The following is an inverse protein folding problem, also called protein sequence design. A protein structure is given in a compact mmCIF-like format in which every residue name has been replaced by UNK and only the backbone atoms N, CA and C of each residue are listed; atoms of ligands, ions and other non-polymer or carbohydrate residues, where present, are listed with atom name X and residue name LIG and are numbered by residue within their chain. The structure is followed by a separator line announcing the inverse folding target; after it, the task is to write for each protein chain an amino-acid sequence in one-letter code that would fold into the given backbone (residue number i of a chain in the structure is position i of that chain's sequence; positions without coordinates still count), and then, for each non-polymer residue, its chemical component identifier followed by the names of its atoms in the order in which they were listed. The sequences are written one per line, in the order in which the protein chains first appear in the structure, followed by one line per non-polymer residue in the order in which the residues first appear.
data_IF_766466913233
#
_entry.id   IF_766466913233
#
_cell.length_a   1.000
_cell.length_b   1.000
_cell.length_c   1.000
_cell.angle_alpha   90.00
_cell.angle_beta   90.00
_cell.angle_gamma   90.00
#
_symmetry.space_group_name_H-M   'P 1'
#
loop_
_entity.id
_entity.type
_entity.pdbx_description
1 polymer ?
#
# COMPACT_ATOMS: atom_id res chain seq x y z
N UNK A 1 28.96 -6.78 -9.38
CA UNK A 1 27.51 -7.16 -9.60
C UNK A 1 27.24 -7.89 -8.28
N UNK A 2 27.14 -8.94 -8.20
CA UNK A 2 26.81 -10.29 -7.71
C UNK A 2 27.02 -9.78 -6.23
N UNK A 3 28.44 -9.02 -5.32
CA UNK A 3 28.16 -8.82 -4.28
C UNK A 3 27.63 -7.63 -3.77
N UNK A 4 26.72 -7.12 -4.58
CA UNK A 4 25.70 -5.73 -4.30
C UNK A 4 24.28 -6.03 -4.37
N UNK A 5 23.74 -7.15 -4.71
CA UNK A 5 22.41 -8.06 -4.63
C UNK A 5 22.75 -8.60 -3.78
N UNK A 6 23.43 -9.24 -2.87
CA UNK A 6 23.69 -10.40 -1.79
C UNK A 6 22.69 -10.31 -0.95
N UNK A 7 21.46 -10.71 -0.57
CA UNK A 7 20.17 -10.71 -0.10
C UNK A 7 19.36 -9.51 -0.15
N UNK A 8 19.18 -8.91 -1.13
CA UNK A 8 18.37 -8.03 -1.57
C UNK A 8 17.20 -8.97 -2.65
N UNK A 9 16.26 -8.84 -2.56
CA UNK A 9 15.26 -9.08 -3.54
C UNK A 9 14.70 -8.14 -4.56
N UNK A 10 14.91 -8.77 -6.39
CA UNK A 10 14.55 -7.76 -7.06
C UNK A 10 13.73 -8.32 -7.80
N UNK A 11 12.80 -7.16 -8.00
CA UNK A 11 11.53 -6.97 -8.54
C UNK A 11 11.70 -6.60 -9.80
N UNK A 12 10.96 -7.06 -11.27
CA UNK A 12 10.75 -6.27 -12.28
C UNK A 12 9.35 -5.33 -12.11
N UNK A 13 9.93 -4.52 -12.82
CA UNK A 13 8.29 -3.51 -12.76
C UNK A 13 8.67 -2.52 -14.23
N UNK A 14 7.62 -1.09 -13.58
CA UNK A 14 7.50 0.14 -14.41
C UNK A 14 8.54 0.69 -14.49
N UNK A 15 9.17 1.01 -13.07
CA UNK A 15 10.25 1.69 -12.95
C UNK A 15 11.63 0.94 -12.83
N UNK A 16 12.93 1.80 -12.72
CA UNK A 16 14.27 1.39 -12.25
C UNK A 16 14.69 1.99 -11.26
N UNK A 17 15.21 1.41 -9.64
CA UNK A 17 15.31 2.26 -8.64
C UNK A 17 15.35 1.48 -7.19
N UNK A 18 15.09 1.76 -6.20
CA UNK A 18 15.77 0.80 -5.18
C UNK A 18 14.07 1.15 -4.13
N UNK A 19 13.34 0.37 -3.66
CA UNK A 19 12.30 0.51 -2.95
C UNK A 19 12.30 1.03 -1.65
N UNK A 20 11.68 0.98 -0.73
CA UNK A 20 11.03 1.62 0.52
C UNK A 20 12.11 0.71 1.15
N UNK A 21 11.68 -0.54 1.06
CA UNK A 21 12.31 -1.58 1.88
C UNK A 21 13.69 -2.20 1.62
N UNK A 22 14.34 -1.90 0.56
CA UNK A 22 15.65 -1.90 0.04
C UNK A 22 15.53 -2.69 -0.78
N UNK A 23 14.86 -3.46 -1.67
CA UNK A 23 14.08 -4.60 -2.66
C UNK A 23 14.72 -3.69 -3.78
N UNK A 24 15.69 -3.68 -5.05
CA UNK A 24 15.49 -3.46 -6.18
C UNK A 24 14.77 -3.57 -6.97
N UNK A 25 14.25 -3.00 -8.01
CA UNK A 25 12.87 -2.72 -9.04
C UNK A 25 14.04 -2.01 -10.01
N UNK A 26 14.07 -3.17 -11.31
CA UNK A 26 14.46 -3.02 -13.17
C UNK A 26 12.87 -2.74 -13.54
N UNK A 27 13.09 -1.93 -14.17
CA UNK A 27 12.43 -1.88 -15.40
C UNK A 27 12.52 -2.49 -16.32
N UNK A 28 11.23 -3.54 -17.00
CA UNK A 28 11.54 -4.72 -17.87
C UNK A 28 11.83 -4.29 -19.56
N UNK A 29 11.84 -2.66 -19.85
CA UNK A 29 12.17 -2.50 -20.57
C UNK A 29 13.72 -1.24 -21.17
N UNK A 30 14.07 -1.25 -19.82
CA UNK A 30 15.28 -0.65 -19.58
C UNK A 30 16.54 -1.33 -20.48
N UNK A 31 17.80 -1.19 -21.07
CA UNK A 31 18.85 -1.35 -21.56
C UNK A 31 19.64 -2.57 -20.18
N UNK A 32 20.39 -3.45 -20.79
CA UNK A 32 20.97 -3.87 -19.51
C UNK A 32 22.21 -2.80 -18.79
N UNK A 33 22.72 -1.70 -19.14
CA UNK A 33 23.32 -0.45 -19.14
C UNK A 33 22.60 -0.04 -18.25
N UNK A 34 21.56 0.92 -18.11
CA UNK A 34 20.94 0.98 -17.36
C UNK A 34 20.83 0.49 -15.95
N UNK A 35 20.58 -1.02 -15.80
CA UNK A 35 20.43 -2.06 -15.15
C UNK A 35 21.87 -2.19 -14.18
N UNK A 36 22.92 -1.79 -15.15
CA UNK A 36 23.90 -2.23 -14.28
C UNK A 36 24.50 -0.92 -13.83
N UNK A 37 23.98 -0.06 -14.05
CA UNK A 37 24.38 1.69 -13.41
C UNK A 37 23.17 1.74 -12.39
N UNK A 38 22.27 1.62 -12.18
CA UNK A 38 20.89 1.23 -10.82
C UNK A 38 22.00 0.51 -9.93
N UNK A 39 22.89 -0.25 -10.23
CA UNK A 39 22.85 -1.98 -9.21
C UNK A 39 24.19 -0.97 -8.84
N UNK A 40 25.19 -0.36 -9.20
CA UNK A 40 26.08 0.35 -9.46
C UNK A 40 26.09 1.08 -8.11
N UNK A 41 25.12 2.40 -7.88
CA UNK A 41 24.83 2.91 -7.52
C UNK A 41 23.98 2.86 -6.03
N UNK A 42 23.48 1.90 -5.55
CA UNK A 42 23.30 1.13 -4.39
C UNK A 42 23.40 1.80 -3.45
N UNK A 43 24.55 1.67 -2.94
CA UNK A 43 25.45 2.29 -1.62
C UNK A 43 25.27 3.84 -1.79
N UNK A 44 24.78 4.72 -2.43
CA UNK A 44 24.54 6.34 -2.49
C UNK A 44 23.12 6.06 -2.60
N UNK A 45 22.12 5.36 -2.60
CA UNK A 45 20.96 5.49 -2.55
C UNK A 45 20.35 4.66 -1.06
N UNK A 46 21.43 4.27 -0.48
CA UNK A 46 21.03 3.68 0.92
C UNK A 46 20.52 5.21 2.07
N UNK A 47 21.75 6.31 1.86
CA UNK A 47 21.34 7.24 2.99
C UNK A 47 20.19 7.79 2.39
N UNK A 48 19.23 8.10 1.60
CA UNK A 48 18.19 8.30 1.12
C UNK A 48 17.03 7.40 1.91
N UNK A 49 17.00 6.18 1.73
CA UNK A 49 16.32 5.59 2.76
C UNK A 49 15.95 5.63 3.95
N UNK A 50 17.38 5.59 4.78
CA UNK A 50 17.65 6.14 6.28
C UNK A 50 17.12 6.99 6.42
N UNK A 51 16.80 8.25 5.65
CA UNK A 51 16.21 9.51 5.73
C UNK A 51 14.70 9.57 5.78
N UNK A 52 14.01 8.93 5.20
CA UNK A 52 12.79 8.09 4.30
C UNK A 52 11.74 8.49 5.87
N UNK A 53 12.14 7.97 7.15
CA UNK A 53 11.55 8.17 8.48
C UNK A 53 11.38 9.43 8.94
N UNK A 54 12.38 9.80 9.14
CA UNK A 54 12.68 11.36 9.79
C UNK A 54 12.25 12.43 8.71
N UNK A 55 11.84 12.03 7.38
CA UNK A 55 10.98 13.22 6.39
C UNK A 55 9.27 13.04 6.52
N UNK A 56 8.88 11.56 6.69
CA UNK A 56 7.73 11.61 7.06
C UNK A 56 7.11 11.89 8.68
N UNK A 57 8.30 11.73 9.48
CA UNK A 57 8.23 12.45 10.78
C UNK A 57 8.35 13.57 10.73
N UNK A 58 8.51 14.43 9.75
CA UNK A 58 8.72 15.92 9.60
C UNK A 58 6.96 16.78 9.03
N UNK A 59 6.82 15.52 7.93
CA UNK A 59 5.21 15.82 7.51
C UNK A 59 4.52 15.57 8.90
N UNK A 60 4.12 14.51 9.69
CA UNK A 60 3.53 14.11 10.79
C UNK A 60 3.51 15.31 11.71
N UNK A 61 4.86 15.81 12.31
CA UNK A 61 5.25 16.42 13.23
C UNK A 61 4.51 18.31 12.44
N UNK A 62 4.51 18.38 11.22
CA UNK A 62 3.58 19.81 10.40
C UNK A 62 2.24 19.59 10.42
N UNK A 63 1.76 18.13 10.77
CA UNK A 63 0.29 17.96 10.44
C UNK A 63 -0.14 17.26 11.70
N UNK A 64 0.23 18.39 12.89
CA UNK A 64 0.26 17.48 14.01
C UNK A 64 -0.19 15.77 14.79
N UNK A 65 0.96 15.79 14.19
CA UNK A 65 1.14 13.95 14.33
C UNK A 65 0.26 13.26 13.62
N UNK A 66 -0.20 13.80 12.64
CA UNK A 66 -0.75 12.59 11.85
C UNK A 66 -0.14 11.39 11.36
N UNK A 67 -0.49 10.01 11.18
CA UNK A 67 0.28 9.09 10.66
C UNK A 67 0.62 8.88 9.31
N UNK A 68 1.91 8.98 8.98
CA UNK A 68 2.37 8.89 7.63
C UNK A 68 2.32 7.74 7.50
N UNK A 69 1.25 7.15 6.22
CA UNK A 69 1.39 5.56 5.54
C UNK A 69 1.99 5.58 4.62
N UNK A 70 1.67 4.42 4.12
CA UNK A 70 1.71 3.50 2.62
C UNK A 70 0.02 3.23 2.07
N UNK A 71 -0.28 3.08 1.11
CA UNK A 71 -1.21 2.27 0.91
C UNK A 71 -1.01 1.42 0.86
N UNK A 72 -1.80 0.38 1.11
CA UNK A 72 -1.54 -1.08 2.21
C UNK A 72 -1.65 -2.11 0.52
N UNK A 73 -2.02 -1.67 -0.18
CA UNK A 73 -2.23 -2.10 -1.77
C UNK A 73 -1.25 -1.17 -3.20
N UNK A 74 -0.69 -1.87 -3.04
CA UNK A 74 -0.05 -0.32 -4.44
C UNK A 74 1.68 -0.94 -4.79
N UNK A 75 2.03 -0.73 -6.40
CA UNK A 75 2.96 -1.28 -6.44
C UNK A 75 4.61 -0.41 -5.71
N UNK A 76 5.65 -1.36 -5.86
CA UNK A 76 6.73 -0.65 -4.82
C UNK A 76 7.20 0.59 -4.99
N UNK A 77 6.88 1.52 -3.93
CA UNK A 77 7.67 2.79 -4.16
C UNK A 77 9.01 2.98 -4.45
N UNK A 78 9.43 3.56 -5.54
CA UNK A 78 10.70 4.02 -5.22
C UNK A 78 11.45 5.59 -4.65
N UNK A 79 12.44 4.65 -3.70
CA UNK A 79 12.72 5.50 -2.19
C UNK A 79 12.91 6.86 -2.80
N UNK A 80 13.83 7.40 -4.07
CA UNK A 80 14.61 8.79 -3.86
C UNK A 80 13.46 9.16 -4.16
N UNK A 81 12.24 9.07 -5.35
CA UNK A 81 11.34 9.92 -5.53
C UNK A 81 10.39 9.93 -4.63
N UNK A 82 10.18 9.05 -3.76
CA UNK A 82 9.45 9.10 -2.30
C UNK A 82 9.85 10.16 -1.62
N UNK A 83 11.27 9.92 -1.36
CA UNK A 83 12.27 11.01 -0.89
C UNK A 83 11.64 12.63 -1.69
N UNK A 84 12.18 12.77 -2.63
CA UNK A 84 11.51 14.37 -3.49
C UNK A 84 10.12 14.23 -2.96
N UNK A 85 9.05 14.10 -3.22
CA UNK A 85 8.03 13.82 -2.92
C UNK A 85 7.29 14.55 -1.50
N UNK A 86 7.69 13.51 -0.54
CA UNK A 86 7.72 13.76 1.17
C UNK A 86 8.92 15.42 1.25
N UNK A 87 10.12 16.11 0.80
CA UNK A 87 10.43 16.98 0.80
C UNK A 87 9.27 18.40 0.23
N UNK A 88 9.29 18.20 -0.86
CA UNK A 88 8.76 19.07 -1.50
C UNK A 88 7.01 19.79 -0.49
N UNK A 89 6.24 18.33 -0.35
CA UNK A 89 5.38 18.08 0.49
C UNK A 89 5.28 19.09 1.72
N UNK A 90 6.50 18.82 2.86
CA UNK A 90 6.84 19.13 3.70
C UNK A 90 7.04 21.00 3.73
N UNK A 91 7.78 21.18 3.11
CA UNK A 91 8.04 22.62 2.31
C UNK A 91 7.17 23.60 1.96
N UNK A 92 5.91 23.39 1.59
CA UNK A 92 5.04 23.74 1.09
C UNK A 92 3.64 23.51 2.06
N UNK A 93 3.54 22.73 3.35
CA UNK A 93 2.79 22.67 4.53
C UNK A 93 3.52 24.02 5.40
N UNK A 94 5.24 23.57 5.51
CA UNK A 94 5.66 24.78 6.08
C UNK A 94 5.68 26.44 6.07
N UNK A 95 5.13 26.39 4.25
CA UNK A 95 5.46 27.80 4.13
C UNK A 95 4.04 28.29 4.74
N UNK A 96 2.92 27.31 4.39
CA UNK A 96 1.69 28.13 4.26
C UNK A 96 1.19 28.21 6.09
N UNK A 97 1.81 27.23 6.94
CA UNK A 97 1.95 27.11 8.44
C UNK A 97 2.58 28.58 9.11
N UNK A 98 3.71 29.19 8.30
CA UNK A 98 4.07 30.00 8.74
C UNK A 98 3.07 31.39 8.26
N UNK A 99 2.16 31.29 7.66
CA UNK A 99 1.52 32.82 7.54
C UNK A 99 -0.02 32.34 7.64
N UNK A 100 -0.33 31.41 7.80
CA UNK A 100 -1.77 31.12 8.05
C UNK A 100 -2.32 30.49 9.33
N UNK A 101 -1.16 29.78 9.95
CA UNK A 101 -1.51 28.66 10.99
C UNK A 101 -2.66 27.26 10.64
N UNK A 102 -3.02 26.51 11.76
CA UNK A 102 -4.12 25.71 11.02
C UNK A 102 -5.29 26.33 11.52
N UNK A 103 -6.58 25.22 11.39
CA UNK A 103 -7.84 25.80 11.69
C UNK A 103 -8.00 25.95 13.57
N UNK A 104 -8.74 26.42 14.13
CA UNK A 104 -8.81 26.54 15.24
C UNK A 104 -10.00 25.18 15.87
N UNK A 105 -10.74 24.38 14.68
CA UNK A 105 -11.56 23.49 14.86
C UNK A 105 -10.78 22.02 15.46
N UNK A 106 -9.32 22.03 14.44
CA UNK A 106 -8.63 20.92 14.71
C UNK A 106 -8.20 20.90 16.17
N UNK A 107 -8.34 19.65 16.66
CA UNK A 107 -7.80 18.92 17.84
C UNK A 107 -6.36 19.05 18.15
N UNK A 108 -5.82 19.13 19.45
CA UNK A 108 -4.19 19.04 19.82
C UNK A 108 -3.58 18.15 18.50
N UNK A 109 -4.10 17.02 18.35
CA UNK A 109 -3.03 15.61 17.65
C UNK A 109 -4.13 15.41 16.86
N UNK A 110 -3.54 15.12 15.91
CA UNK A 110 -4.56 14.31 14.36
C UNK A 110 -3.59 12.36 14.17
N UNK A 111 -3.14 11.93 15.23
CA UNK A 111 -2.58 10.83 15.21
C UNK A 111 -3.34 9.37 15.21
N UNK A 112 -4.75 9.91 15.14
CA UNK A 112 -5.74 8.79 14.68
C UNK A 112 -6.31 8.92 13.34
N UNK A 113 -5.42 9.71 12.44
CA UNK A 113 -6.12 9.69 11.14
C UNK A 113 -4.46 9.12 10.13
N UNK A 114 -4.51 8.64 9.15
CA UNK A 114 -3.99 8.43 7.87
C UNK A 114 -3.61 9.16 6.67
N UNK A 115 -2.35 9.63 6.82
CA UNK A 115 -2.16 10.41 5.29
C UNK A 115 -1.10 9.18 5.01
N UNK A 116 -1.66 9.15 3.23
CA UNK A 116 -0.65 8.71 2.53
C UNK A 116 -0.41 9.95 1.54
N UNK A 117 1.39 10.27 1.20
CA UNK A 117 2.01 11.14 -0.16
C UNK A 117 2.11 10.23 -1.22
N UNK A 118 1.28 11.20 -2.32
CA UNK A 118 1.42 10.27 -3.52
C UNK A 118 2.22 11.09 -4.36
N UNK A 119 2.69 10.66 -5.45
CA UNK A 119 3.08 11.49 -6.49
C UNK A 119 2.34 12.76 -6.66
N UNK A 120 3.44 14.04 -7.54
CA UNK A 120 2.61 15.20 -7.82
C UNK A 120 1.27 14.96 -8.61
N UNK A 121 1.04 13.92 -9.27
CA UNK A 121 0.02 13.62 -9.84
C UNK A 121 -1.35 12.91 -9.07
N UNK A 122 -0.77 12.22 -8.23
CA UNK A 122 -2.07 11.74 -7.37
C UNK A 122 -3.07 12.37 -7.18
N UNK A 123 -4.30 11.56 -6.48
CA UNK A 123 -5.43 12.21 -6.24
C UNK A 123 -5.47 13.05 -4.90
N UNK A 124 -6.23 13.84 -4.38
CA UNK A 124 -6.46 14.04 -3.11
C UNK A 124 -8.29 13.85 -2.89
N UNK A 125 -8.01 12.70 -1.91
CA UNK A 125 -9.67 11.86 -2.26
C UNK A 125 -9.13 10.72 -0.66
N UNK A 126 -10.14 9.72 -0.09
CA UNK A 126 -10.03 9.25 1.18
C UNK A 126 -10.11 7.68 0.54
N UNK A 127 -9.27 7.02 1.09
CA UNK A 127 -9.11 5.59 0.10
C UNK A 127 -10.39 4.57 1.40
N UNK A 128 -10.72 3.72 0.90
CA UNK A 128 -12.26 2.76 1.38
C UNK A 128 -11.42 2.26 2.73
N UNK A 129 -10.37 2.44 2.98
CA UNK A 129 -10.11 2.23 4.57
C UNK A 129 -10.38 3.29 5.60
N UNK A 130 -10.01 4.43 4.77
CA UNK A 130 -10.22 5.27 5.73
C UNK A 130 -8.82 6.78 5.77
N UNK A 131 -7.49 5.60 4.74
CA UNK A 131 -6.43 7.05 4.45
C UNK A 131 -6.47 7.95 3.94
N UNK A 132 -6.22 9.49 4.44
CA UNK A 132 -5.91 10.32 2.98
C UNK A 132 -5.04 10.49 2.47
N UNK A 133 -5.22 10.32 1.16
CA UNK A 133 -4.69 9.98 0.04
C UNK A 133 -4.35 11.74 -0.75
N UNK A 134 -3.20 12.27 -0.53
CA UNK A 134 -2.51 13.78 -1.18
C UNK A 134 -1.46 13.13 -2.16
N UNK A 135 -1.77 14.15 -3.39
CA UNK A 135 -0.75 14.63 -4.08
C UNK A 135 0.53 15.32 -3.29
N UNK A 136 1.82 15.10 -3.18
CA UNK A 136 2.48 15.85 -3.11
C UNK A 136 3.09 17.35 -3.64
N UNK A 137 1.99 17.24 -4.61
CA UNK A 137 1.71 19.08 -5.31
C UNK A 137 0.49 19.94 -4.36
N UNK A 138 -0.10 19.05 -4.11
CA UNK A 138 -1.45 19.61 -3.47
C UNK A 138 -1.15 20.98 -2.55
N UNK A 139 -2.13 22.26 -3.07
CA UNK A 139 -2.45 23.18 -1.76
C UNK A 139 -2.36 23.08 -0.92
N UNK A 140 -1.84 23.52 0.13
CA UNK A 140 -1.85 23.33 1.73
C UNK A 140 -3.05 24.04 1.80
N UNK A 141 -4.02 25.02 1.70
CA UNK A 141 -5.34 25.26 2.00
C UNK A 141 -6.12 24.53 1.56
N UNK A 142 -6.16 23.29 0.45
CA UNK A 142 -7.43 22.44 0.22
C UNK A 142 -6.59 21.01 0.71
N UNK A 143 -5.84 21.15 1.27
CA UNK A 143 -5.30 19.65 1.86
C UNK A 143 -6.01 19.46 2.98
N UNK A 144 -6.09 21.10 4.15
CA UNK A 144 -6.52 21.58 5.02
C UNK A 144 -7.64 21.43 5.55
N UNK A 145 -8.55 21.67 4.17
CA UNK A 145 -10.16 21.46 3.96
C UNK A 145 -10.92 20.76 3.74
N UNK A 146 -9.93 19.86 3.10
CA UNK A 146 -10.28 18.50 2.85
C UNK A 146 -10.38 17.36 4.29
N UNK A 147 -8.77 17.13 4.85
CA UNK A 147 -9.14 17.21 6.47
C UNK A 147 -10.02 17.53 7.52
N UNK A 148 -10.40 18.70 7.33
CA UNK A 148 -11.49 19.19 8.34
C UNK A 148 -12.42 18.32 8.05
N UNK A 149 -13.14 18.45 6.50
CA UNK A 149 -14.33 18.24 6.57
C UNK A 149 -14.50 16.53 6.23
N UNK A 150 -13.31 15.32 6.21
CA UNK A 150 -13.05 14.60 6.11
C UNK A 150 -12.73 13.71 7.37
N UNK A 151 -12.67 14.02 8.39
CA UNK A 151 -11.68 13.44 9.69
C UNK A 151 -12.73 12.47 10.41
N UNK A 152 -14.33 12.97 10.64
CA UNK A 152 -14.86 12.74 11.26
C UNK A 152 -14.89 10.78 10.47
N UNK A 153 -15.45 10.84 8.97
CA UNK A 153 -15.50 9.65 8.67
C UNK A 153 -13.90 9.00 8.17
N UNK A 154 -12.96 9.34 8.02
CA UNK A 154 -11.46 8.64 8.13
C UNK A 154 -11.33 7.96 9.32
N UNK A 155 -12.02 8.45 10.47
CA UNK A 155 -12.01 7.85 11.81
C UNK A 155 -12.47 6.73 11.85
N UNK A 156 -13.87 6.39 11.68
CA UNK A 156 -14.81 5.62 10.99
C UNK A 156 -14.13 4.53 10.40
N UNK A 157 -13.70 4.83 8.77
CA UNK A 157 -13.07 4.01 8.34
C UNK A 157 -12.34 3.07 8.78
N UNK A 158 -11.11 3.76 9.70
CA UNK A 158 -9.75 3.43 9.92
C UNK A 158 -10.39 2.32 11.23
N UNK A 159 -11.41 2.76 11.63
CA UNK A 159 -11.64 1.90 12.83
C UNK A 159 -12.46 0.74 12.28
N UNK A 160 -13.09 0.96 11.59
CA UNK A 160 -13.81 -0.58 11.02
C UNK A 160 -13.00 -1.23 10.30
N UNK A 161 -11.72 -0.70 9.52
CA UNK A 161 -10.59 -1.75 9.03
C UNK A 161 -10.09 -2.29 9.94
N UNK A 162 -10.08 -1.51 10.96
CA UNK A 162 -9.07 -2.17 12.13
C UNK A 162 -9.83 -3.31 12.85
N UNK A 163 -11.13 -3.48 13.24
CA UNK A 163 -11.83 -4.44 13.72
C UNK A 163 -11.74 -5.70 12.47
N UNK A 164 -11.95 -5.54 11.30
CA UNK A 164 -11.88 -6.50 10.05
C UNK A 164 -10.92 -7.46 9.96
N UNK A 165 -9.70 -6.78 9.98
CA UNK A 165 -8.65 -7.18 9.56
C UNK A 165 -7.77 -8.57 10.13
N UNK A 166 -8.20 -8.13 11.70
CA UNK A 166 -8.10 -9.70 12.30
C UNK A 166 -8.79 -10.95 11.92
N UNK A 167 -10.02 -10.12 11.49
CA UNK A 167 -10.90 -11.95 11.20
C UNK A 167 -10.53 -12.55 9.67
N UNK A 168 -10.41 -11.20 8.72
CA UNK A 168 -9.69 -11.64 7.66
C UNK A 168 -8.44 -12.63 7.76
N UNK A 169 -7.49 -12.23 8.58
CA UNK A 169 -6.60 -13.13 8.61
C UNK A 169 -6.37 -14.10 9.15
N UNK A 170 -7.53 -14.65 9.97
CA UNK A 170 -7.90 -15.37 10.69
C UNK A 170 -8.18 -16.76 10.03
N UNK A 171 -9.64 -16.04 8.51
CA UNK A 171 -10.08 -17.16 7.41
C UNK A 171 -9.33 -17.37 6.67
N UNK A 172 -8.60 -16.52 6.67
CA UNK A 172 -7.25 -16.83 5.36
C UNK A 172 -6.50 -17.85 5.99
N UNK A 173 -6.10 -17.92 6.99
CA UNK A 173 -4.88 -19.09 7.12
C UNK A 173 -6.28 -20.98 7.36
N UNK A 174 -7.43 -20.08 7.78
CA UNK A 174 -8.33 -21.42 8.08
C UNK A 174 -8.18 -22.13 6.75
N UNK A 175 -8.80 -21.40 5.71
CA UNK A 175 -9.28 -21.34 4.53
C UNK A 175 -8.06 -21.95 3.73
N UNK A 176 -6.78 -21.11 3.91
CA UNK A 176 -5.73 -22.54 3.28
C UNK A 176 -5.24 -23.69 3.83
N UNK A 177 -5.53 -23.68 5.44
CA UNK A 177 -5.35 -25.18 5.56
C UNK A 177 -6.22 -25.74 5.48
N UNK A 178 -7.54 -25.79 5.75
CA UNK A 178 -8.90 -26.36 5.29
C UNK A 178 -8.84 -27.10 3.78
N UNK A 179 -8.70 -26.21 3.24
CA UNK A 179 -8.57 -26.68 1.35
C UNK A 179 -6.72 -27.16 1.17
N UNK A 180 -6.38 -27.24 1.63
CA UNK A 180 -4.70 -27.88 1.58
C UNK A 180 -4.25 -26.87 0.39
N UNK A 181 -4.23 -25.40 0.42
CA UNK A 181 -3.63 -24.30 -0.55
C UNK A 181 -2.51 -24.32 -0.30
N UNK A 182 -1.14 -24.71 -1.43
CA UNK A 182 -0.13 -24.23 -1.17
C UNK A 182 -0.08 -22.68 -0.92
N UNK A 183 -1.06 -21.62 -2.11
CA UNK A 183 -0.77 -20.40 -2.02
C UNK A 183 -2.55 -19.86 -2.06
N UNK A 184 -2.56 -19.16 -0.84
CA UNK A 184 -3.82 -18.05 -1.22
C UNK A 184 -3.04 -17.20 -1.39
N UNK A 185 -3.71 -15.70 -1.96
CA UNK A 185 -3.74 -14.57 -1.85
C UNK A 185 -4.48 -13.33 -3.04
N UNK A 186 -4.80 -12.60 -2.85
CA UNK A 186 -5.64 -11.95 -3.02
C UNK A 186 -5.40 -10.68 -4.18
N UNK A 187 -6.05 -9.87 -4.82
CA UNK A 187 -5.16 -9.09 -5.92
C UNK A 187 -5.73 -7.79 -4.59
N UNK A 188 -5.07 -6.51 -5.06
CA UNK A 188 -4.94 -5.02 -4.53
C UNK A 188 -6.56 -4.35 -4.39
N UNK A 189 -7.49 -5.28 -5.72
CA UNK A 189 -8.54 -4.40 -5.58
C UNK A 189 -9.50 -5.50 -4.77
N UNK A 190 -8.85 -6.08 -4.26
CA UNK A 190 -10.02 -7.29 -3.03
C UNK A 190 -9.82 -6.36 -1.63
N UNK A 191 -11.37 -5.56 -1.03
CA UNK A 191 -10.71 -5.33 0.31
C UNK A 191 -11.44 -6.47 1.13
N UNK A 192 -10.79 -6.22 2.83
CA UNK A 192 -11.02 -7.01 3.60
C UNK A 192 -12.18 -8.18 3.92
N UNK A 193 -13.22 -7.09 3.51
CA UNK A 193 -14.78 -7.35 3.49
C UNK A 193 -15.10 -8.35 2.73
N UNK A 194 -14.74 -8.07 0.97
CA UNK A 194 -15.06 -9.35 0.24
C UNK A 194 -14.39 -10.51 0.19
N UNK A 195 -12.88 -10.19 1.04
CA UNK A 195 -11.99 -11.33 0.69
C UNK A 195 -12.94 -12.37 2.01
N UNK A 196 -13.09 -11.49 2.89
CA UNK A 196 -13.92 -12.56 4.11
C UNK A 196 -15.19 -13.00 4.07
N UNK A 197 -15.81 -12.50 3.01
CA UNK A 197 -16.96 -13.17 2.06
C UNK A 197 -16.58 -14.48 1.40
N UNK A 198 -15.73 -14.34 0.63
CA UNK A 198 -15.17 -15.14 0.11
C UNK A 198 -14.45 -16.42 0.40
N UNK A 199 -13.79 -16.24 1.70
CA UNK A 199 -13.17 -17.54 2.28
C UNK A 199 -14.49 -17.97 3.47
N UNK A 200 -15.33 -17.56 3.63
CA UNK A 200 -16.32 -18.03 4.36
C UNK A 200 -17.55 -19.05 3.07
N UNK A 201 -17.63 -18.50 2.15
CA UNK A 201 -18.20 -19.30 0.85
C UNK A 201 -16.91 -20.65 1.25
N UNK A 202 -15.74 -20.28 0.86
CA UNK A 202 -15.04 -21.81 0.54
C UNK A 202 -15.05 -22.37 1.52
N UNK A 203 -15.08 -22.25 2.96
CA UNK A 203 -14.81 -22.79 4.00
C UNK A 203 -15.77 -23.77 4.06
N UNK A 204 -17.34 -23.26 4.12
CA UNK A 204 -18.57 -24.04 3.83
C UNK A 204 -18.86 -24.56 2.72
N UNK A 205 -17.89 -24.54 1.89
CA UNK A 205 -17.95 -25.37 0.55
C UNK A 205 -16.74 -26.60 0.39
N UNK A 206 -15.74 -26.50 1.72
CA UNK A 206 -14.89 -27.38 1.84
C UNK A 206 -14.57 -28.89 1.69
N UNK A 207 -15.54 -29.42 1.95
CA UNK A 207 -15.33 -30.97 1.08
C UNK A 207 -15.84 -31.25 -0.24
N UNK A 208 -16.54 -30.19 -0.88
CA UNK A 208 -16.78 -30.10 -2.54
C UNK A 208 -15.15 -29.57 -3.15
N UNK A 209 -14.84 -28.51 -2.34
CA UNK A 209 -13.39 -27.67 -3.15
C UNK A 209 -12.51 -28.70 -2.52
N UNK A 210 -12.12 -28.90 -1.23
CA UNK A 210 -10.86 -28.98 -0.93
C UNK A 210 -10.04 -30.33 -1.57
N UNK A 211 -11.05 -31.40 -2.47
CA UNK A 211 -10.20 -32.42 -3.34
C UNK A 211 -9.75 -32.06 -4.74
N UNK A 212 -10.16 -30.97 -5.08
CA UNK A 212 -9.86 -30.25 -5.99
C UNK A 212 -8.93 -29.00 -6.62
N UNK A 213 -8.63 -27.96 -4.83
CA UNK A 213 -7.85 -27.35 -4.35
C UNK A 213 -6.53 -28.01 -3.85
N UNK A 214 -6.36 -28.82 -3.56
CA UNK A 214 -5.41 -29.26 -2.66
C UNK A 214 -3.98 -29.28 -3.34
N UNK A 215 -2.90 -29.09 -2.84
CA UNK A 215 -1.61 -28.30 -3.63
C UNK A 215 -1.82 -27.32 -4.49
N UNK A 216 -3.22 -26.29 -4.83
CA UNK A 216 -3.29 -25.10 -5.26
C UNK A 216 -2.26 -24.19 -4.96
N UNK A 217 -2.44 -23.17 -5.97
CA UNK A 217 -2.23 -22.17 -5.85
C UNK A 217 -3.07 -20.71 -6.20
N UNK A 218 -4.00 -20.21 -5.06
CA UNK A 218 -5.60 -19.72 -5.47
C UNK A 218 -5.12 -18.29 -5.28
N UNK A 219 -5.68 -17.34 -6.19
CA UNK A 219 -5.42 -15.81 -6.29
C UNK A 219 -7.19 -15.28 -6.04
N UNK A 220 -7.31 -14.55 -5.06
CA UNK A 220 -8.96 -13.76 -5.49
C UNK A 220 -8.63 -12.43 -6.16
N UNK A 221 -9.09 -12.09 -6.92
CA UNK A 221 -9.23 -11.17 -7.74
C UNK A 221 -10.70 -10.80 -7.96
N UNK A 222 -11.37 -10.22 -8.90
CA UNK A 222 -12.58 -9.53 -9.72
C UNK A 222 -12.55 -10.37 -11.26
N UNK A 223 -11.75 -11.44 -11.69
CA UNK A 223 -12.21 -12.17 -12.45
C UNK A 223 -11.83 -13.76 -12.67
N UNK A 224 -12.07 -14.53 -13.31
CA UNK A 224 -11.54 -15.66 -13.71
C UNK A 224 -10.06 -15.71 -14.51
N UNK A 225 -9.17 -16.43 -13.91
CA UNK A 225 -7.97 -16.50 -15.32
C UNK A 225 -6.96 -17.73 -14.59
N UNK A 226 -6.14 -18.10 -15.07
CA UNK A 226 -5.22 -19.56 -14.67
C UNK A 226 -4.03 -18.93 -15.36
N UNK A 227 -3.02 -18.44 -14.21
CA UNK A 227 -1.42 -17.46 -14.50
C UNK A 227 -0.99 -18.73 -15.38
N UNK A 228 0.20 -18.42 -16.23
CA UNK A 228 1.43 -19.10 -16.69
C UNK A 228 1.98 -20.20 -15.14
N UNK A 229 2.26 -19.47 -14.40
CA UNK A 229 2.50 -20.55 -13.22
C UNK A 229 1.58 -21.11 -12.45
N UNK A 230 0.76 -21.73 -13.26
CA UNK A 230 -0.41 -22.65 -12.57
C UNK A 230 -1.21 -22.21 -11.58
N UNK A 231 -1.51 -20.63 -10.78
CA UNK A 231 -2.22 -19.65 -9.94
C UNK A 231 -3.39 -19.64 -10.55
N UNK A 232 -4.40 -20.23 -10.09
CA UNK A 232 -5.80 -19.77 -10.40
C UNK A 232 -6.24 -18.52 -9.56
N UNK A 233 -6.87 -17.87 -10.56
CA UNK A 233 -7.59 -16.71 -10.37
C UNK A 233 -9.08 -16.91 -10.39
N UNK A 234 -9.86 -16.48 -9.27
CA UNK A 234 -11.08 -16.56 -8.94
C UNK A 234 -11.60 -15.33 -8.83
N UNK A 235 -12.83 -14.63 -9.13
CA UNK A 235 -13.53 -13.64 -8.15
C UNK A 235 -13.80 -13.77 -7.30
N UNK A 236 -13.87 -13.09 -5.83
CA UNK A 236 -14.51 -12.70 -4.97
C UNK A 236 -15.96 -13.44 -4.69
N UNK A 237 -16.59 -12.63 -5.25
CA UNK A 237 -18.37 -13.03 -5.68
C UNK A 237 -18.51 -14.46 -6.48
N UNK A 238 -17.51 -14.97 -6.44
CA UNK A 238 -17.61 -16.47 -7.52
C UNK A 238 -18.75 -17.21 -6.47
N UNK A 239 -18.69 -16.79 -5.53
CA UNK A 239 -19.26 -17.38 -4.35
C UNK A 239 -21.16 -17.34 -4.65
N UNK A 240 -21.67 -16.44 -5.19
CA UNK A 240 -23.30 -16.18 -4.52
C UNK A 240 -24.29 -16.04 -5.96
N UNK A 241 -23.53 -17.02 -7.28
CA UNK A 241 -24.54 -17.60 -8.11
C UNK A 241 -25.06 -19.22 -7.91
N UNK A 242 -25.44 -19.66 -7.24
CA UNK A 242 -25.60 -21.13 -6.99
C UNK A 242 -26.80 -20.74 -5.69
#
# INVERSE_FOLDING_TARGET
SSKLLHNREVHFGSNTGISLDGAVILRTSDVRDQWLHCISNIPKLEPVIHKIPDMQKAVSNVLKDIEVTHRKYQPLLIAENYSQELRRFVTSLMDYRGRRGFPKSWPDSLSHLQLVVESASGPLAMSPTGQILTPSSCPPALLLSFITEHMEEAQEKIAAYQNIKPQEKILHKLAQEELGLEFLDKDDSVFPEMMIECLEYLLKSKYRLAPLLTGGRLWITNYYSVMVEGEVCIPWKCCKDD
#
